data_IF_180989794958
#
_entry.id   IF_180989794958
#
_cell.length_a   1.000
_cell.length_b   1.000
_cell.length_c   1.000
_cell.angle_alpha   90.00
_cell.angle_beta   90.00
_cell.angle_gamma   90.00
#
_symmetry.space_group_name_H-M   'P 1'
#
loop_
_entity.id
_entity.type
_entity.pdbx_description
1 polymer ?
#
# COMPACT_ATOMS: atom_id res chain seq x y z
N UNK A 1 -0.23 -20.79 -22.79
CA UNK A 1 0.45 -21.66 -21.41
C UNK A 1 1.20 -19.94 -20.74
N UNK A 2 2.25 -19.20 -21.28
CA UNK A 2 2.43 -18.56 -20.01
C UNK A 2 1.70 -17.45 -19.25
N UNK A 3 0.74 -17.24 -19.82
CA UNK A 3 -0.23 -15.67 -19.14
C UNK A 3 -1.07 -16.93 -18.46
N UNK A 4 -1.67 -17.84 -18.67
CA UNK A 4 -2.40 -18.89 -17.50
C UNK A 4 -2.03 -19.34 -16.50
N UNK A 5 -0.11 -19.39 -16.59
CA UNK A 5 1.01 -19.80 -15.61
C UNK A 5 0.81 -18.61 -14.42
N UNK A 6 1.09 -16.95 -15.30
CA UNK A 6 1.24 -16.25 -14.75
C UNK A 6 0.31 -15.93 -13.72
N UNK A 7 -0.85 -15.65 -13.94
CA UNK A 7 -2.41 -16.16 -13.60
C UNK A 7 -2.15 -17.30 -12.22
N UNK A 8 -2.19 -18.20 -12.49
CA UNK A 8 -2.26 -19.09 -11.59
C UNK A 8 -0.50 -19.24 -10.51
N UNK A 9 -0.06 -18.32 -10.44
CA UNK A 9 1.27 -17.79 -9.56
C UNK A 9 0.64 -16.69 -9.40
N UNK A 10 -0.32 -15.75 -9.04
CA UNK A 10 -0.60 -14.61 -8.76
C UNK A 10 -0.33 -14.05 -7.16
N UNK A 11 0.10 -13.31 -7.02
CA UNK A 11 0.75 -12.90 -5.31
C UNK A 11 -0.22 -12.04 -4.68
N UNK A 12 -1.05 -11.41 -5.46
CA UNK A 12 -1.88 -10.40 -5.02
C UNK A 12 -2.95 -10.23 -6.08
N UNK A 13 -4.17 -10.30 -5.31
CA UNK A 13 -5.52 -9.80 -6.24
C UNK A 13 -6.06 -8.32 -5.51
N UNK A 14 -5.65 -6.99 -5.97
CA UNK A 14 -6.35 -5.97 -5.52
C UNK A 14 -7.69 -5.16 -5.97
N UNK A 15 -8.39 -5.30 -4.80
CA UNK A 15 -9.71 -4.55 -5.44
C UNK A 15 -9.88 -3.43 -5.03
N UNK A 16 -10.45 -2.66 -5.74
CA UNK A 16 -10.66 -1.61 -5.75
C UNK A 16 -11.95 -0.87 -5.29
N UNK A 17 -12.52 -1.17 -3.93
CA UNK A 17 -13.54 -1.12 -3.57
C UNK A 17 -14.41 -0.01 -3.25
N UNK A 18 -13.94 1.13 -3.55
CA UNK A 18 -14.65 2.54 -3.47
C UNK A 18 -13.64 3.63 -3.95
N UNK A 19 -13.92 4.35 -4.73
CA UNK A 19 -13.57 5.54 -5.31
C UNK A 19 -13.80 6.50 -3.92
N UNK A 20 -13.93 6.56 -3.09
CA UNK A 20 -15.32 7.43 -2.09
C UNK A 20 -13.95 7.43 -0.91
N UNK A 21 -13.55 8.91 -0.62
CA UNK A 21 -12.84 9.14 0.41
C UNK A 21 -13.50 10.02 1.71
N UNK A 22 -13.21 9.81 3.30
CA UNK A 22 -13.62 10.65 3.58
C UNK A 22 -12.20 11.65 4.09
N UNK A 23 -11.23 11.48 3.42
CA UNK A 23 -10.11 12.58 3.45
C UNK A 23 -9.99 13.28 2.65
N UNK A 24 -9.33 14.50 2.06
CA UNK A 24 -9.22 15.08 0.70
C UNK A 24 -7.27 15.46 1.28
N UNK A 25 -6.64 14.78 1.18
CA UNK A 25 -5.22 14.66 1.03
C UNK A 25 -4.93 15.75 0.18
N UNK A 26 -4.21 16.78 0.38
CA UNK A 26 -3.47 17.44 -0.49
C UNK A 26 -3.04 17.07 -2.06
N UNK A 27 -1.93 15.93 -1.81
CA UNK A 27 -1.18 15.31 -2.08
C UNK A 27 -1.53 13.85 -3.21
N UNK A 28 -3.06 13.90 -3.00
CA UNK A 28 -4.01 12.48 -3.22
C UNK A 28 -3.70 12.48 -4.78
N UNK A 29 -3.11 11.11 -5.37
CA UNK A 29 -3.16 10.88 -6.69
C UNK A 29 -4.33 11.18 -7.14
N UNK A 30 -5.46 10.78 -6.58
CA UNK A 30 -6.93 11.07 -6.71
C UNK A 30 -7.59 12.22 -6.97
N UNK A 31 -6.82 13.83 -6.72
CA UNK A 31 -6.98 14.84 -6.04
C UNK A 31 -6.85 15.81 -7.43
N UNK A 32 -6.52 16.94 -6.61
CA UNK A 32 -6.79 18.08 -7.37
C UNK A 32 -5.66 18.49 -8.14
N UNK A 33 -4.53 18.49 -7.78
CA UNK A 33 -3.31 17.96 -8.32
C UNK A 33 -3.07 17.27 -9.60
N UNK A 34 -3.35 16.12 -9.84
CA UNK A 34 -3.41 15.40 -11.05
C UNK A 34 -4.62 14.79 -12.27
N UNK A 35 -4.35 15.00 -13.26
CA UNK A 35 -4.90 14.35 -14.66
C UNK A 35 -5.32 13.35 -14.42
N UNK A 36 -4.35 11.99 -14.77
CA UNK A 36 -4.59 10.92 -15.33
C UNK A 36 -4.87 10.07 -14.15
N UNK A 37 -6.37 10.62 -13.87
CA UNK A 37 -7.24 9.30 -12.94
C UNK A 37 -8.54 9.71 -12.92
N UNK A 38 -9.34 9.15 -12.64
CA UNK A 38 -10.97 8.95 -13.25
C UNK A 38 -11.54 9.68 -11.85
N UNK A 39 -12.47 10.62 -12.68
CA UNK A 39 -13.11 11.64 -11.50
C UNK A 39 -14.21 10.63 -10.65
N UNK A 40 -13.79 10.67 -9.13
CA UNK A 40 -14.69 10.18 -8.25
C UNK A 40 -16.47 10.59 -8.09
N UNK A 41 -16.84 9.58 -8.44
CA UNK A 41 -18.08 9.36 -7.94
C UNK A 41 -18.78 8.99 -6.88
N UNK A 42 -17.54 8.48 -5.96
CA UNK A 42 -18.50 7.74 -4.63
C UNK A 42 -18.81 6.31 -4.93
N UNK A 43 -18.57 5.57 -5.92
CA UNK A 43 -18.78 4.88 -6.25
C UNK A 43 -18.14 3.54 -5.67
N UNK A 44 -19.59 2.54 -5.86
CA UNK A 44 -18.75 1.24 -4.32
C UNK A 44 -18.72 0.25 -5.80
N UNK A 45 -18.12 -0.69 -5.67
CA UNK A 45 -17.37 -2.45 -6.33
C UNK A 45 -18.83 -3.17 -5.95
N UNK A 46 -19.67 -3.57 -6.74
CA UNK A 46 -20.55 -4.93 -6.90
C UNK A 46 -19.85 -5.81 -6.49
N UNK A 47 -20.02 -6.74 -5.28
CA UNK A 47 -20.20 -7.93 -5.10
C UNK A 47 -19.69 -9.11 -6.36
N UNK A 48 -20.94 -8.81 -7.04
CA UNK A 48 -21.03 -10.13 -7.89
C UNK A 48 -19.55 -9.30 -9.38
N UNK A 49 -19.41 -8.34 -9.24
CA UNK A 49 -17.78 -8.44 -9.68
C UNK A 49 -16.63 -9.04 -9.46
N UNK A 50 -16.37 -8.73 -8.39
CA UNK A 50 -15.33 -9.72 -7.37
C UNK A 50 -15.71 -10.85 -7.50
N UNK A 51 -16.90 -11.49 -7.33
CA UNK A 51 -16.96 -12.97 -7.43
C UNK A 51 -16.97 -13.67 -8.52
N UNK A 52 -16.81 -13.06 -9.87
CA UNK A 52 -16.61 -13.19 -11.24
C UNK A 52 -15.20 -13.27 -11.26
N UNK A 53 -14.36 -12.31 -10.81
CA UNK A 53 -12.94 -12.51 -10.93
C UNK A 53 -12.47 -13.38 -9.95
N UNK A 54 -12.80 -13.65 -8.68
CA UNK A 54 -12.66 -14.83 -7.46
C UNK A 54 -12.61 -16.35 -8.24
N UNK A 55 -13.71 -16.88 -9.04
CA UNK A 55 -14.34 -17.51 -9.57
C UNK A 55 -13.58 -17.72 -10.90
N UNK A 56 -13.40 -17.16 -11.50
CA UNK A 56 -11.98 -17.41 -12.54
C UNK A 56 -10.88 -17.99 -12.13
N UNK A 57 -10.29 -16.77 -10.76
CA UNK A 57 -8.85 -17.27 -10.67
C UNK A 57 -9.05 -18.93 -10.56
N UNK A 58 -9.95 -19.03 -9.26
CA UNK A 58 -10.48 -20.30 -8.81
C UNK A 58 -10.64 -21.51 -10.01
N UNK A 59 -11.29 -21.40 -11.09
CA UNK A 59 -10.79 -22.44 -12.55
C UNK A 59 -9.50 -22.86 -12.63
N UNK A 60 -8.52 -21.40 -12.87
CA UNK A 60 -7.66 -21.30 -13.27
C UNK A 60 -6.46 -21.99 -12.21
N UNK A 61 -6.69 -21.72 -11.02
CA UNK A 61 -6.01 -22.69 -10.08
C UNK A 61 -6.23 -24.30 -9.83
N UNK A 62 -7.52 -24.83 -10.54
CA UNK A 62 -8.25 -26.11 -10.30
C UNK A 62 -7.70 -26.75 -11.41
N UNK A 63 -7.18 -26.14 -12.64
CA UNK A 63 -6.54 -26.41 -13.91
C UNK A 63 -4.93 -26.64 -14.23
N UNK A 64 -4.19 -25.89 -13.42
CA UNK A 64 -2.88 -25.88 -13.00
C UNK A 64 -2.46 -27.44 -12.91
N UNK A 65 -1.98 -27.94 -13.73
CA UNK A 65 -0.86 -28.91 -13.68
C UNK A 65 0.43 -28.76 -13.03
N UNK A 66 0.75 -27.76 -12.94
CA UNK A 66 2.08 -26.96 -12.18
C UNK A 66 1.82 -27.33 -10.93
N UNK A 67 3.49 -27.39 -10.47
CA UNK A 67 3.82 -27.12 -9.08
C UNK A 67 3.57 -26.01 -9.21
N UNK A 68 2.47 -24.96 -8.37
CA UNK A 68 2.44 -23.84 -7.48
C UNK A 68 3.63 -23.09 -6.56
N UNK A 69 4.30 -22.63 -7.42
CA UNK A 69 5.11 -21.76 -6.28
C UNK A 69 5.02 -20.92 -5.31
N UNK A 70 3.66 -20.35 -5.07
CA UNK A 70 3.28 -19.44 -4.78
C UNK A 70 2.13 -19.90 -4.09
N UNK A 71 2.41 -20.57 -2.73
CA UNK A 71 1.32 -21.10 -1.78
C UNK A 71 0.14 -19.82 -0.98
N UNK A 72 1.00 -18.97 -0.96
CA UNK A 72 -0.23 -17.42 -0.52
C UNK A 72 -0.15 -16.32 -1.30
N UNK A 73 -1.58 -16.21 -0.90
CA UNK A 73 -1.94 -15.16 -1.85
C UNK A 73 -2.79 -13.96 -1.25
N UNK A 74 -2.47 -12.85 -1.24
CA UNK A 74 -3.13 -11.85 -0.87
C UNK A 74 -4.25 -11.23 -1.70
N UNK A 75 -5.65 -11.03 -1.02
CA UNK A 75 -6.48 -10.43 -1.52
C UNK A 75 -6.61 -9.10 -0.38
N UNK A 76 -6.24 -8.33 -1.60
CA UNK A 76 -6.48 -6.72 -0.76
C UNK A 76 -7.42 -5.56 -1.35
N UNK A 77 -7.27 -4.53 -0.20
CA UNK A 77 -8.67 -4.31 -0.35
C UNK A 77 -7.84 -2.66 -0.25
N UNK A 78 -8.28 -2.00 -1.36
CA UNK A 78 -7.85 -0.71 -1.77
C UNK A 78 -9.17 0.47 -2.09
N UNK A 79 -8.66 1.39 -2.92
CA UNK A 79 -9.64 2.17 -3.57
C UNK A 79 -9.07 3.89 -2.45
N UNK A 80 -10.13 4.77 -2.40
CA UNK A 80 -10.57 5.87 -1.54
C UNK A 80 -10.00 5.60 -0.36
N UNK A 81 -10.74 5.62 0.34
CA UNK A 81 -11.00 4.37 1.69
C UNK A 81 -11.62 3.50 2.15
N UNK A 82 -11.14 2.00 2.14
CA UNK A 82 -11.79 1.29 2.16
C UNK A 82 -12.46 0.61 2.90
N UNK A 83 -12.34 1.30 4.11
CA UNK A 83 -13.18 0.85 5.20
C UNK A 83 -14.99 1.57 4.91
N UNK A 84 -14.92 2.93 4.05
CA UNK A 84 -16.33 2.79 3.50
C UNK A 84 -17.06 1.57 3.14
N UNK A 85 -16.43 0.62 2.44
CA UNK A 85 -17.15 -0.26 1.86
C UNK A 85 -16.93 -1.99 2.65
N UNK A 86 -17.05 -1.68 3.92
CA UNK A 86 -16.88 -3.21 4.77
C UNK A 86 -17.76 -3.98 4.70
N UNK A 87 -19.32 -3.83 3.83
CA UNK A 87 -19.70 -4.80 3.70
C UNK A 87 -19.86 -6.03 2.43
N UNK A 88 -19.20 -5.18 1.65
CA UNK A 88 -18.65 -5.80 0.60
C UNK A 88 -17.12 -6.39 1.06
N UNK A 89 -16.15 -5.90 1.65
CA UNK A 89 -15.51 -6.52 2.15
C UNK A 89 -15.57 -8.14 3.06
N UNK A 90 -16.56 -7.86 3.71
CA UNK A 90 -17.52 -9.05 4.20
C UNK A 90 -17.58 -9.77 3.55
N UNK A 91 -18.54 -9.49 2.27
CA UNK A 91 -19.05 -10.31 1.39
C UNK A 91 -17.72 -11.23 0.69
N UNK A 92 -16.92 -10.48 0.24
CA UNK A 92 -15.74 -11.18 -0.60
C UNK A 92 -15.44 -12.35 0.58
N UNK A 93 -15.00 -11.64 1.89
CA UNK A 93 -14.34 -12.53 2.90
C UNK A 93 -15.20 -13.97 2.92
N UNK A 94 -16.33 -13.88 3.45
CA UNK A 94 -17.06 -14.83 3.19
C UNK A 94 -16.85 -15.92 2.44
N UNK A 95 -17.29 -15.70 0.85
CA UNK A 95 -17.39 -15.61 0.00
C UNK A 95 -16.38 -16.91 -0.38
N UNK A 96 -14.82 -16.48 -0.40
CA UNK A 96 -13.13 -16.79 -0.60
C UNK A 96 -13.25 -17.90 0.62
N UNK A 97 -13.94 -17.90 1.76
CA UNK A 97 -13.86 -18.70 3.25
C UNK A 97 -14.85 -19.62 2.60
N UNK A 98 -16.25 -19.29 1.92
CA UNK A 98 -16.76 -20.95 1.94
C UNK A 98 -16.40 -21.65 0.71
N UNK A 99 -15.17 -21.07 0.09
CA UNK A 99 -14.35 -21.95 -1.68
C UNK A 99 -13.10 -22.88 -0.32
N UNK A 100 -13.11 -24.37 -1.13
CA UNK A 100 -12.21 -25.10 -0.68
C UNK A 100 -11.28 -24.50 -1.63
N UNK A 101 -10.24 -23.83 -1.20
CA UNK A 101 -8.81 -23.50 -2.61
C UNK A 101 -7.63 -24.59 -1.98
N UNK A 102 -7.65 -25.67 -2.69
CA UNK A 102 -6.66 -26.77 -2.56
C UNK A 102 -5.14 -25.84 -2.49
N UNK A 103 -4.54 -26.12 -1.77
CA UNK A 103 -2.90 -25.56 -1.89
C UNK A 103 -2.31 -24.46 -1.80
N UNK A 104 -3.37 -23.49 -0.97
CA UNK A 104 -2.94 -22.27 -1.40
C UNK A 104 -3.61 -21.47 0.44
N UNK A 105 -3.08 -20.92 0.64
CA UNK A 105 -3.05 -19.80 2.02
C UNK A 105 -3.98 -18.43 1.35
N UNK A 106 -4.89 -17.82 1.86
CA UNK A 106 -5.62 -16.52 1.57
C UNK A 106 -5.54 -15.81 2.56
N UNK A 107 -4.42 -14.39 2.55
CA UNK A 107 -4.46 -13.15 3.52
C UNK A 107 -5.37 -12.22 3.02
N UNK A 108 -5.29 -11.66 4.28
CA UNK A 108 -6.14 -10.17 3.96
C UNK A 108 -5.19 -9.14 3.79
N UNK A 109 -5.29 -7.98 3.13
CA UNK A 109 -4.48 -6.58 3.45
C UNK A 109 -5.33 -5.10 3.17
N UNK A 110 -4.87 -4.35 3.61
CA UNK A 110 -6.00 -3.12 3.47
C UNK A 110 -4.89 -1.79 3.59
N UNK A 111 -4.59 -1.26 2.58
CA UNK A 111 -4.35 0.13 2.70
C UNK A 111 -5.24 1.19 3.36
N UNK A 112 -5.21 1.80 4.62
CA UNK A 112 -6.21 2.51 5.01
C UNK A 112 -5.70 4.15 5.66
N UNK A 113 -6.27 4.94 5.71
CA UNK A 113 -6.26 6.60 6.62
C UNK A 113 -6.69 6.14 7.97
N UNK A 114 -6.73 4.76 8.59
CA UNK A 114 -7.16 4.82 9.81
C UNK A 114 -8.39 5.88 10.33
N UNK A 115 -9.01 6.41 9.75
CA UNK A 115 -9.81 7.34 10.79
C UNK A 115 -11.60 6.78 10.71
N UNK A 116 -11.77 5.69 10.75
CA UNK A 116 -13.34 4.41 10.62
C UNK A 116 -12.56 3.57 11.07
N UNK A 117 -11.15 3.26 11.76
CA UNK A 117 -10.37 2.09 12.52
C UNK A 117 -11.44 1.56 13.70
N UNK A 118 -11.33 2.50 14.52
CA UNK A 118 -11.91 1.98 15.84
C UNK A 118 -13.91 1.54 15.62
N UNK A 119 -14.36 1.49 14.39
CA UNK A 119 -15.38 0.17 14.29
C UNK A 119 -15.05 -0.37 13.51
N UNK A 120 -14.19 -0.98 12.91
CA UNK A 120 -13.67 -2.65 12.45
C UNK A 120 -12.50 -2.98 12.90
N UNK A 121 -11.93 -2.24 13.88
CA UNK A 121 -10.49 -2.92 14.33
C UNK A 121 -11.06 -4.53 14.87
N UNK A 122 -12.27 -5.02 15.37
CA UNK A 122 -12.08 -5.65 15.95
C UNK A 122 -12.28 -7.04 15.18
N UNK A 123 -12.91 -6.89 14.14
CA UNK A 123 -12.80 -7.47 12.68
C UNK A 123 -11.88 -7.83 12.04
N UNK A 124 -10.80 -6.59 11.84
CA UNK A 124 -9.19 -6.87 11.22
C UNK A 124 -8.52 -7.44 11.65
N UNK A 125 -8.78 -7.73 13.21
CA UNK A 125 -7.83 -8.33 13.95
C UNK A 125 -8.05 -9.66 14.35
N UNK A 126 -9.03 -9.81 13.89
CA UNK A 126 -10.05 -11.11 13.90
C UNK A 126 -9.37 -12.14 12.45
N UNK A 127 -9.64 -11.37 11.59
CA UNK A 127 -9.87 -11.85 10.51
C UNK A 127 -7.90 -11.97 9.71
N UNK A 128 -7.21 -11.27 10.72
CA UNK A 128 -5.77 -11.10 10.28
C UNK A 128 -5.32 -9.63 9.29
N UNK A 129 -5.95 -9.37 9.26
CA UNK A 129 -5.64 -8.24 8.26
C UNK A 129 -4.40 -7.60 8.10
N UNK A 130 -3.30 -7.71 7.32
CA UNK A 130 -2.35 -7.02 7.04
C UNK A 130 -2.63 -5.46 7.03
N UNK A 131 -2.67 -4.42 7.80
CA UNK A 131 -2.97 -3.22 7.76
C UNK A 131 -1.63 -2.29 7.31
N UNK A 132 -1.67 -1.80 6.36
CA UNK A 132 -0.88 -0.75 5.76
C UNK A 132 -1.37 0.74 6.18
N UNK A 133 -1.05 1.54 7.41
CA UNK A 133 -1.73 2.65 7.88
C UNK A 133 -1.02 4.09 7.42
N UNK A 134 -1.72 5.04 6.90
CA UNK A 134 -1.45 5.97 5.84
C UNK A 134 -1.25 7.49 6.89
N UNK A 135 0.41 7.37 7.33
CA UNK A 135 0.52 8.26 8.68
C UNK A 135 1.73 9.21 8.43
N UNK A 136 1.82 10.45 7.83
CA UNK A 136 2.81 11.33 7.36
C UNK A 136 3.99 11.56 8.89
N UNK A 137 3.94 11.14 9.84
CA UNK A 137 4.73 11.51 10.95
C UNK A 137 3.75 12.31 12.35
N UNK A 138 4.36 13.32 12.90
CA UNK A 138 3.74 14.21 13.58
C UNK A 138 2.77 14.77 13.02
N UNK A 139 2.19 15.88 14.07
CA UNK A 139 1.01 17.08 13.12
C UNK A 139 1.20 17.57 12.68
N UNK A 140 2.27 17.86 12.33
CA UNK A 140 2.92 19.04 11.20
C UNK A 140 3.13 18.45 10.58
N UNK A 141 3.65 17.12 10.00
CA UNK A 141 4.03 16.18 8.77
C UNK A 141 2.49 15.52 8.43
N UNK A 142 1.73 15.25 9.26
CA UNK A 142 0.57 14.95 8.79
C UNK A 142 -0.36 15.93 8.25
N UNK A 143 -0.28 17.01 8.37
CA UNK A 143 -1.10 18.64 7.66
C UNK A 143 -1.80 18.71 7.25
N UNK A 144 -1.08 17.55 5.62
CA UNK A 144 -1.96 18.08 4.31
C UNK A 144 -2.90 16.64 4.53
N UNK A 145 -3.09 15.82 5.31
CA UNK A 145 -4.16 15.12 5.57
C UNK A 145 -5.58 15.81 6.08
N UNK A 146 -5.95 15.91 5.26
CA UNK A 146 -7.47 16.74 5.91
C UNK A 146 -8.43 15.95 5.46
N UNK A 147 -9.57 16.70 6.38
CA UNK A 147 -11.04 16.09 6.11
C UNK A 147 -11.98 16.64 4.88
N UNK A 148 -12.63 16.60 4.43
CA UNK A 148 -13.46 17.66 3.43
C UNK A 148 -13.70 18.79 3.57
N UNK A 149 -13.61 19.02 5.32
CA UNK A 149 -13.53 20.50 5.57
C UNK A 149 -12.59 21.06 6.21
N UNK A 150 -11.58 20.63 5.53
CA UNK A 150 -10.25 20.96 5.76
C UNK A 150 -9.58 20.75 7.60
N UNK A 151 -10.43 19.93 7.98
CA UNK A 151 -9.58 19.81 9.58
C UNK A 151 -8.51 18.66 9.58
N UNK A 152 -7.90 18.83 10.47
CA UNK A 152 -6.53 17.85 10.37
C UNK A 152 -7.17 16.33 11.24
N UNK A 153 -6.52 15.40 9.90
CA UNK A 153 -7.10 14.34 10.62
C UNK A 153 -6.22 13.60 11.34
N UNK A 154 -5.19 14.12 12.00
CA UNK A 154 -3.52 13.33 12.82
C UNK A 154 -4.55 12.97 13.94
N UNK A 155 -5.28 13.71 14.80
CA UNK A 155 -5.44 13.03 16.21
C UNK A 155 -6.46 11.87 16.21
N UNK A 156 -7.46 11.72 15.24
CA UNK A 156 -8.32 10.76 15.23
C UNK A 156 -7.24 9.42 14.51
N UNK A 157 -6.63 10.09 13.29
CA UNK A 157 -5.72 8.46 13.19
C UNK A 157 -5.32 8.01 14.19
N UNK A 158 -4.10 8.72 15.11
CA UNK A 158 -3.17 8.40 15.76
C UNK A 158 -4.19 7.81 17.19
N UNK A 159 -5.21 8.61 17.77
CA UNK A 159 -6.05 7.91 18.86
C UNK A 159 -7.03 6.29 18.66
N UNK A 160 -7.31 6.08 17.09
CA UNK A 160 -7.74 4.98 16.55
C UNK A 160 -6.34 4.12 16.67
N UNK A 161 -5.42 4.43 15.95
CA UNK A 161 -4.32 3.60 15.85
C UNK A 161 -3.22 3.17 17.65
N UNK A 162 -3.41 4.69 18.56
CA UNK A 162 -3.66 4.20 19.76
C UNK A 162 -4.03 2.80 20.33
N UNK A 163 -5.36 2.64 19.97
CA UNK A 163 -6.30 2.23 20.95
C UNK A 163 -6.09 0.47 20.20
N UNK A 164 -6.13 0.54 18.84
CA UNK A 164 -5.41 -0.74 17.95
C UNK A 164 -4.47 -1.27 19.01
N UNK A 165 -3.52 -1.17 19.20
CA UNK A 165 -1.96 -1.45 19.63
C UNK A 165 -2.58 -1.74 20.95
N UNK A 166 -2.84 -1.01 21.94
CA UNK A 166 -3.31 -1.38 23.54
C UNK A 166 -4.24 -3.11 23.10
N UNK A 167 -5.38 -2.93 22.22
CA UNK A 167 -6.45 -3.69 22.58
C UNK A 167 -5.84 -4.92 22.05
N UNK A 168 -5.08 -4.64 20.85
CA UNK A 168 -4.80 -5.88 20.45
C UNK A 168 -3.10 -5.81 19.30
N UNK A 169 -2.37 -5.90 21.03
CA UNK A 169 -0.81 -6.12 21.11
C UNK A 169 0.10 -6.85 20.11
N UNK A 170 -0.83 -8.15 20.57
CA UNK A 170 -0.09 -9.13 19.45
C UNK A 170 0.02 -8.68 17.75
N UNK A 171 -1.40 -8.53 17.31
CA UNK A 171 -1.54 -8.46 15.80
C UNK A 171 -1.12 -7.36 15.90
N UNK A 172 -1.24 -6.18 16.38
CA UNK A 172 -0.93 -4.68 15.76
C UNK A 172 1.10 -5.16 15.72
N UNK A 173 1.36 -6.00 16.61
CA UNK A 173 3.20 -5.85 16.95
C UNK A 173 3.24 -7.14 15.06
N UNK A 174 2.43 -7.88 14.96
CA UNK A 174 2.74 -8.89 13.85
C UNK A 174 1.61 -7.94 12.51
N UNK A 175 1.44 -7.61 12.37
CA UNK A 175 0.22 -7.48 11.24
C UNK A 175 0.09 -5.88 10.72
N UNK A 176 0.41 -4.98 11.66
CA UNK A 176 0.28 -3.42 11.06
C UNK A 176 1.51 -2.74 10.68
N UNK A 177 1.41 -2.37 9.70
CA UNK A 177 2.66 -1.78 9.17
C UNK A 177 2.40 0.07 8.69
N UNK A 178 3.30 1.00 8.61
CA UNK A 178 2.79 2.55 8.17
C UNK A 178 3.50 2.64 7.01
N UNK A 179 2.85 3.46 6.24
CA UNK A 179 2.82 4.16 4.71
C UNK A 179 3.17 5.54 5.31
N UNK A 180 4.08 6.71 4.72
CA UNK A 180 4.24 8.02 4.85
C UNK A 180 4.62 8.50 3.61
N UNK A 181 4.08 9.27 3.23
CA UNK A 181 4.38 10.22 1.84
C UNK A 181 5.08 11.38 1.96
N UNK A 182 6.60 11.73 1.81
CA UNK A 182 7.53 12.45 1.86
C UNK A 182 7.08 13.96 1.30
N UNK A 183 6.95 15.05 1.44
CA UNK A 183 6.96 16.54 1.31
C UNK A 183 7.39 17.43 2.23
N UNK A 184 7.01 19.04 1.49
CA UNK A 184 8.07 19.96 2.27
C UNK A 184 7.65 20.11 3.88
N UNK A 185 6.90 19.35 4.16
CA UNK A 185 6.85 19.48 5.62
C UNK A 185 7.38 18.45 6.49
N UNK A 186 8.08 17.13 6.01
CA UNK A 186 8.35 16.06 6.52
C UNK A 186 9.58 16.12 6.17
N UNK A 187 10.65 15.54 7.21
CA UNK A 187 12.04 14.97 6.58
C UNK A 187 11.48 13.37 6.92
N UNK A 188 12.74 12.75 6.01
CA UNK A 188 12.83 10.60 6.39
C UNK A 188 13.07 10.83 7.99
N UNK A 189 13.93 11.89 8.38
CA UNK A 189 14.41 11.14 10.33
C UNK A 189 12.85 11.72 11.18
N UNK A 190 12.48 12.71 10.67
CA UNK A 190 11.29 13.31 11.58
C UNK A 190 10.19 11.90 11.49
N UNK A 191 9.96 11.65 10.44
CA UNK A 191 8.74 10.26 9.92
C UNK A 191 9.12 9.08 10.70
N UNK A 192 10.09 8.89 10.19
CA UNK A 192 10.99 7.62 10.86
C UNK A 192 11.14 7.62 12.47
N UNK A 193 11.62 8.57 12.79
CA UNK A 193 11.80 8.83 14.47
C UNK A 193 10.08 8.64 15.20
N UNK A 194 9.14 9.51 14.55
CA UNK A 194 7.86 9.43 15.22
C UNK A 194 7.21 8.27 15.13
N UNK A 195 7.26 7.18 13.81
CA UNK A 195 6.81 6.25 13.55
C UNK A 195 7.40 4.98 14.46
N UNK A 196 8.70 4.84 14.93
CA UNK A 196 9.48 4.09 15.62
C UNK A 196 9.37 4.35 16.77
N UNK A 197 9.05 5.60 17.44
CA UNK A 197 9.72 5.53 19.16
C UNK A 197 8.13 5.62 19.44
N UNK A 198 6.67 5.95 18.27
CA UNK A 198 5.72 5.77 19.57
C UNK A 198 5.27 3.89 19.29
N UNK A 199 5.32 3.82 17.62
CA UNK A 199 4.41 2.19 17.30
C UNK A 199 5.83 1.37 17.14
N UNK A 200 6.80 1.50 17.37
CA UNK A 200 7.90 0.47 17.40
C UNK A 200 8.06 -0.19 16.20
N UNK A 201 7.63 0.43 14.94
CA UNK A 201 7.88 0.17 13.64
C UNK A 201 8.34 0.95 12.42
N UNK A 202 8.60 0.56 10.82
CA UNK A 202 9.67 1.14 10.49
C UNK A 202 8.86 1.55 9.62
N UNK A 203 8.35 2.47 8.91
CA UNK A 203 7.38 3.62 8.03
C UNK A 203 7.80 3.03 6.38
N UNK A 204 6.85 2.46 5.45
CA UNK A 204 7.63 2.57 3.94
C UNK A 204 7.27 4.53 3.91
N UNK A 205 7.97 5.05 3.31
CA UNK A 205 8.63 6.52 2.98
C UNK A 205 8.49 6.20 1.53
N UNK A 206 7.48 7.27 0.62
CA UNK A 206 7.24 7.47 -0.75
C UNK A 206 7.65 9.22 -0.51
N UNK A 207 8.02 9.02 -2.15
CA UNK A 207 7.95 10.91 -2.95
C UNK A 207 6.24 11.04 -2.81
N UNK A 208 6.02 12.06 -3.13
CA UNK A 208 4.85 12.43 -4.27
C UNK A 208 5.26 11.95 -5.51
N UNK A 209 4.19 11.55 -5.79
CA UNK A 209 3.86 11.02 -7.40
C UNK A 209 4.32 12.47 -8.22
N UNK A 210 5.17 11.97 -9.38
CA UNK A 210 5.79 13.10 -10.01
C UNK A 210 5.06 13.12 -11.26
N UNK A 211 3.73 12.27 -12.08
CA UNK A 211 3.76 12.24 -13.34
C UNK A 211 1.86 12.83 -12.95
N UNK A 212 1.37 13.30 -14.10
CA UNK A 212 -0.09 13.62 -14.46
C UNK A 212 0.20 14.45 -13.68
N UNK A 213 0.62 15.45 -13.72
CA UNK A 213 0.76 16.63 -12.72
C UNK A 213 -0.09 17.40 -13.32
N UNK A 214 -1.70 18.26 -13.37
CA UNK A 214 -2.35 19.27 -13.84
C UNK A 214 -1.55 21.03 -14.12
N UNK A 215 -0.94 21.11 -15.29
CA UNK A 215 0.05 22.21 -15.73
C UNK A 215 -0.16 23.32 -14.70
N UNK A 216 -1.92 24.20 -14.44
CA UNK A 216 -2.22 24.97 -13.53
C UNK A 216 -1.47 24.56 -12.25
N UNK A 217 -1.58 23.32 -12.14
CA UNK A 217 -1.33 23.12 -9.98
C UNK A 217 0.26 22.86 -9.79
N UNK A 218 1.06 23.30 -11.52
CA UNK A 218 2.66 23.10 -11.37
C UNK A 218 3.22 23.72 -10.28
N UNK A 219 2.90 24.84 -10.06
CA UNK A 219 3.13 25.36 -8.82
C UNK A 219 3.22 25.17 -7.28
N UNK A 220 2.00 24.67 -6.92
CA UNK A 220 1.32 24.07 -6.37
C UNK A 220 2.09 22.98 -5.79
N UNK A 221 2.09 21.84 -6.67
CA UNK A 221 3.12 20.74 -6.51
C UNK A 221 4.28 20.86 -5.90
N UNK A 222 5.12 21.95 -6.62
CA UNK A 222 6.62 22.33 -6.73
C UNK A 222 7.21 23.11 -5.26
N UNK A 223 5.73 23.46 -4.68
CA UNK A 223 6.23 24.05 -3.31
C UNK A 223 6.10 23.01 -2.09
N UNK A 224 4.91 21.81 -2.51
CA UNK A 224 4.75 20.77 -1.83
C UNK A 224 6.03 19.36 -1.56
N UNK A 225 6.35 19.41 -2.96
CA UNK A 225 8.00 18.74 -3.59
C UNK A 225 8.91 18.93 -2.78
N UNK A 226 9.08 17.33 -2.18
CA UNK A 226 10.49 17.08 -1.65
C UNK A 226 11.38 15.91 -2.42
N UNK A 227 12.15 16.51 -2.47
CA UNK A 227 13.08 15.49 -3.53
C UNK A 227 13.61 14.46 -2.30
N UNK A 228 13.67 12.83 -2.56
CA UNK A 228 14.13 12.28 -1.44
C UNK A 228 15.17 12.30 -2.08
N UNK A 229 16.41 13.51 -1.65
CA UNK A 229 17.67 13.52 -1.89
C UNK A 229 18.42 12.47 -0.25
N UNK A 230 18.81 11.82 -0.27
CA UNK A 230 19.09 10.69 0.85
C UNK A 230 20.33 10.89 1.49
N UNK A 231 20.86 11.72 0.82
CA UNK A 231 22.31 12.77 1.60
C UNK A 231 21.87 14.10 2.83
N UNK A 232 20.91 14.29 2.49
CA UNK A 232 20.32 15.29 3.55
C UNK A 232 19.86 15.23 5.20
N UNK A 233 20.17 13.33 5.37
CA UNK A 233 20.02 12.86 6.75
C UNK A 233 21.67 12.67 7.35
N UNK A 234 21.64 13.61 8.23
CA UNK A 234 23.01 12.96 9.02
C UNK A 234 22.87 11.78 9.33
N UNK A 235 22.07 11.15 9.70
CA UNK A 235 22.18 10.01 10.73
C UNK A 235 21.22 8.97 9.44
N UNK A 236 21.45 9.14 7.73
CA UNK A 236 20.67 8.22 6.71
C UNK A 236 21.62 6.58 7.03
N UNK A 237 22.85 6.46 6.81
CA UNK A 237 23.57 5.94 7.10
C UNK A 237 23.09 4.47 8.17
N UNK A 238 23.43 5.65 9.41
CA UNK A 238 23.36 5.01 10.71
C UNK A 238 21.85 4.64 10.68
N UNK A 239 21.00 4.71 9.56
CA UNK A 239 19.62 3.97 9.98
C UNK A 239 19.77 3.22 8.97
N UNK A 240 20.08 3.42 7.71
CA UNK A 240 20.39 1.56 6.56
C UNK A 240 20.95 0.83 7.28
N UNK A 241 22.14 1.16 8.41
CA UNK A 241 22.73 0.06 8.94
C UNK A 241 22.18 -0.30 10.16
N UNK A 242 21.03 0.48 10.97
CA UNK A 242 20.37 0.07 11.53
C UNK A 242 19.29 -1.02 11.16
N UNK A 243 18.59 -0.56 10.05
CA UNK A 243 17.59 -1.25 9.01
C UNK A 243 18.58 -2.75 8.53
N UNK A 244 19.58 -3.08 8.18
CA UNK A 244 20.48 -3.83 7.70
C UNK A 244 20.45 -4.49 9.13
N UNK A 245 20.83 -4.52 9.61
CA UNK A 245 21.25 -5.34 11.12
C UNK A 245 20.38 -5.89 11.56
N UNK A 246 18.99 -5.30 11.88
CA UNK A 246 17.38 -5.64 11.85
C UNK A 246 16.89 -6.57 10.97
N UNK A 247 17.40 -6.35 9.63
CA UNK A 247 16.64 -7.56 8.52
C UNK A 247 17.32 -7.23 7.33
N UNK A 248 18.70 -8.12 7.72
CA UNK A 248 19.77 -8.26 5.85
C UNK A 248 18.72 -8.50 5.17
N UNK A 249 17.75 -9.10 5.22
CA UNK A 249 17.19 -10.05 4.15
C UNK A 249 16.15 -9.01 3.12
N UNK A 250 15.76 -7.96 3.98
CA UNK A 250 15.18 -6.66 3.38
C UNK A 250 16.14 -5.67 2.57
N UNK A 251 17.25 -5.31 3.74
CA UNK A 251 18.48 -4.53 2.96
C UNK A 251 19.12 -5.01 2.16
N UNK A 252 19.31 -6.65 1.58
CA UNK A 252 19.54 -7.21 0.36
C UNK A 252 18.96 -7.31 -0.64
N UNK A 253 17.40 -7.22 -0.74
CA UNK A 253 16.49 -7.17 -1.03
C UNK A 253 16.85 -5.77 -1.90
N UNK A 254 16.73 -4.62 -1.24
CA UNK A 254 16.83 -3.40 -1.92
C UNK A 254 17.69 -2.99 -2.27
N UNK A 255 19.04 -3.55 -2.01
CA UNK A 255 20.56 -3.18 -2.58
C UNK A 255 20.00 -4.27 -4.20
N UNK A 256 19.78 -5.66 -4.03
CA UNK A 256 19.29 -6.04 -5.37
C UNK A 256 18.36 -5.46 -6.06
N UNK A 257 17.19 -4.91 -5.78
CA UNK A 257 16.62 -3.97 -6.36
C UNK A 257 17.15 -2.77 -7.07
N UNK A 258 18.14 -2.10 -6.16
CA UNK A 258 18.84 -0.91 -6.68
C UNK A 258 19.80 -1.28 -7.57
N UNK A 259 20.90 -2.42 -7.67
CA UNK A 259 21.47 -2.71 -8.60
C UNK A 259 20.44 -3.10 -9.71
N UNK A 260 19.92 -3.63 -10.00
CA UNK A 260 19.25 -3.94 -10.96
C UNK A 260 17.84 -2.50 -11.62
N UNK A 261 17.56 -1.57 -10.70
CA UNK A 261 17.54 -0.12 -11.30
C UNK A 261 18.15 0.51 -12.08
N UNK A 262 19.65 0.15 -11.58
CA UNK A 262 20.68 0.58 -13.01
C UNK A 262 20.56 -0.04 -14.13
N UNK A 263 20.15 -1.05 -14.32
CA UNK A 263 19.75 -2.12 -14.87
C UNK A 263 18.32 -1.59 -15.87
N UNK A 264 17.72 -0.82 -15.39
CA UNK A 264 16.42 -0.56 -16.04
C UNK A 264 16.98 -0.15 -17.52
N UNK A 265 15.93 -0.84 -18.44
CA UNK A 265 16.35 -0.40 -20.15
C UNK A 265 15.92 1.00 -20.22
N UNK A 266 16.64 1.60 -20.72
CA UNK A 266 16.37 3.59 -20.83
C UNK A 266 15.47 3.11 -21.64
N UNK A 267 14.77 2.13 -22.93
CA UNK A 267 13.99 1.97 -23.87
C UNK A 267 13.76 0.71 -24.39
N UNK A 268 12.12 0.66 -24.94
CA UNK A 268 11.63 -0.29 -25.31
C UNK A 268 12.35 -1.30 -25.91
N UNK A 269 13.67 -0.69 -26.91
CA UNK A 269 14.41 -1.41 -27.77
C UNK A 269 15.79 -1.85 -26.92
N UNK A 270 15.88 -1.59 -26.04
CA UNK A 270 16.96 -1.80 -25.13
C UNK A 270 16.44 -3.23 -24.66
N UNK A 271 15.10 -3.34 -24.20
CA UNK A 271 14.31 -4.48 -23.25
C UNK A 271 14.16 -5.23 -24.71
N UNK A 272 14.23 -5.33 -25.63
CA UNK A 272 14.38 -6.34 -27.04
C UNK A 272 15.75 -6.91 -27.44
N UNK A 273 16.81 -6.33 -27.19
CA UNK A 273 17.74 -6.50 -27.31
C UNK A 273 19.12 -7.19 -26.15
N UNK A 274 18.14 -7.30 -24.86
CA UNK A 274 18.57 -8.12 -24.34
C UNK A 274 18.13 -9.81 -24.26
N UNK A 275 19.54 -10.33 -24.40
CA UNK A 275 19.47 -12.40 -24.34
C UNK A 275 18.79 -12.70 -22.70
N UNK A 276 18.73 -12.00 -22.04
CA UNK A 276 18.40 -12.24 -20.58
C UNK A 276 16.63 -12.21 -20.27
N UNK A 277 16.20 -13.54 -19.33
CA UNK A 277 14.54 -13.41 -19.47
C UNK A 277 14.47 -12.51 -18.52
N UNK A 278 13.45 -11.40 -18.94
CA UNK A 278 12.73 -10.93 -17.62
C UNK A 278 12.48 -11.64 -16.99
N UNK A 279 12.97 -11.28 -15.81
CA UNK A 279 12.10 -11.77 -13.79
C UNK A 279 11.29 -10.59 -14.46
N UNK A 280 9.99 -10.08 -14.21
CA UNK A 280 8.97 -9.35 -13.81
C UNK A 280 9.02 -9.50 -12.58
N UNK A 281 9.15 -8.14 -11.44
CA UNK A 281 9.06 -8.08 -10.65
C UNK A 281 8.42 -7.14 -9.99
N UNK A 282 6.80 -7.49 -9.63
CA UNK A 282 5.72 -6.62 -9.78
C UNK A 282 6.11 -5.31 -8.86
N UNK A 283 6.36 -4.05 -9.26
CA UNK A 283 6.93 -2.94 -8.66
C UNK A 283 5.33 -2.71 -8.10
N UNK A 284 5.33 -2.93 -6.64
CA UNK A 284 4.01 -2.44 -5.89
C UNK A 284 3.80 -1.15 -5.89
N UNK A 285 3.12 -1.03 -7.05
CA UNK A 285 2.25 0.99 -7.14
C UNK A 285 1.45 1.31 -5.49
N UNK A 286 2.01 1.96 -5.62
CA UNK A 286 1.63 2.84 -4.51
C UNK A 286 0.69 3.65 -4.83
#
# INVERSE_FOLDING_TARGET
AMVKDSIANLRQLVFEVTDACNLRCKYCGYGELYSDHDERHAQKMQFSTAKKTIDFLQEVWKDSKQEFTIKNIFISFYGGEPLLNMPFIRQVIEYVESLHIANRTIDYSMTTNAMLLDKYMDYLAEKKFHLLISLDGNKWNNSYRVTPGGESSFERNVANVDKLKERYPDYFEQYVNFNAVLHNRSTVDEVYHFIKDRYGKKPQITALNTTGIRPEKKDEFNRMFRNVDLKESENYEALLDEMFMKSPEYYGACLFLQQYNKNVYRSYNDLFASEKALNFIPTGGG
#
